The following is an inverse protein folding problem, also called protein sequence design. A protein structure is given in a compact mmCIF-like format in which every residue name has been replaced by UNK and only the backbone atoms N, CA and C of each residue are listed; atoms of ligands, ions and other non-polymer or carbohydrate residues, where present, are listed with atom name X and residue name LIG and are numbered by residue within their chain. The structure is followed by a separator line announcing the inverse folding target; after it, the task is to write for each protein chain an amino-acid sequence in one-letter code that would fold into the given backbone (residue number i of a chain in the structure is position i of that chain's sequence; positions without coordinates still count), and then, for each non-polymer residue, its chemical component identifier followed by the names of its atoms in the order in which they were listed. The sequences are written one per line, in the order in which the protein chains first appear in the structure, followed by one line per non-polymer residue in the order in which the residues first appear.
data_IF_527306009672
#
_entry.id   IF_527306009672
#
_cell.length_a   1.000
_cell.length_b   1.000
_cell.length_c   1.000
_cell.angle_alpha   90.00
_cell.angle_beta   90.00
_cell.angle_gamma   90.00
#
_symmetry.space_group_name_H-M   'P 1'
#
loop_
_entity.id
_entity.type
_entity.pdbx_description
1 polymer ?
#
# COMPACT_ATOMS: atom_id res chain seq x y z
N UNK A 1 -31.50 24.15 2.89
CA UNK A 1 -32.25 23.21 2.68
C UNK A 1 -31.65 21.42 3.07
N UNK A 2 -30.28 21.27 2.16
CA UNK A 2 -29.51 20.14 1.60
C UNK A 2 -28.58 20.34 1.99
N UNK A 3 -28.36 20.95 3.04
CA UNK A 3 -26.62 20.38 4.36
C UNK A 3 -27.00 21.49 5.27
N UNK A 4 -26.02 21.81 6.14
CA UNK A 4 -25.95 22.46 6.93
C UNK A 4 -24.33 22.70 6.87
N UNK A 5 -23.67 23.87 7.20
CA UNK A 5 -22.39 24.29 7.98
C UNK A 5 -22.38 23.20 9.30
N UNK A 6 -20.62 22.19 9.40
CA UNK A 6 -20.78 21.31 10.53
C UNK A 6 -19.43 22.10 11.18
N UNK A 7 -19.13 21.82 12.81
CA UNK A 7 -18.78 22.06 13.52
C UNK A 7 -17.21 20.68 13.49
N UNK A 8 -16.14 20.80 14.12
CA UNK A 8 -14.99 19.89 14.37
C UNK A 8 -14.48 19.33 12.78
N UNK A 9 -14.75 20.25 11.94
CA UNK A 9 -14.20 20.05 10.68
C UNK A 9 -13.01 21.01 10.02
N UNK A 10 -11.88 20.95 9.36
CA UNK A 10 -11.08 21.25 8.57
C UNK A 10 -10.83 21.18 6.72
N UNK A 11 -10.31 22.24 6.61
CA UNK A 11 -10.01 21.72 4.94
C UNK A 11 -8.97 22.03 4.73
N UNK A 12 -7.64 21.38 3.48
CA UNK A 12 -5.79 22.11 3.58
C UNK A 12 -6.16 20.76 2.05
N UNK A 13 -4.77 21.66 2.34
CA UNK A 13 -4.08 20.79 0.31
C UNK A 13 -3.81 19.40 0.91
N UNK A 14 -3.38 18.32 -0.09
CA UNK A 14 -3.15 17.12 0.30
C UNK A 14 -1.89 16.97 -0.61
N UNK A 15 -1.11 16.34 -0.28
CA UNK A 15 0.35 15.82 -0.60
C UNK A 15 0.34 13.86 -0.66
N UNK A 16 0.97 13.51 -1.43
CA UNK A 16 1.60 12.59 -1.22
C UNK A 16 2.32 11.51 0.22
N UNK A 17 1.32 10.65 0.40
CA UNK A 17 2.24 9.87 1.95
C UNK A 17 2.52 8.29 1.85
N UNK A 18 3.42 8.45 1.01
CA UNK A 18 3.91 6.95 0.58
C UNK A 18 4.32 5.80 1.85
N UNK A 19 4.56 6.53 2.96
CA UNK A 19 4.72 5.86 3.99
C UNK A 19 3.94 5.46 5.24
N UNK A 20 2.31 5.82 4.34
CA UNK A 20 1.09 5.62 5.18
C UNK A 20 0.82 4.42 4.66
N UNK A 21 0.02 3.60 5.72
CA UNK A 21 -0.88 2.13 5.49
C UNK A 21 -1.84 2.57 5.04
N UNK A 22 -2.68 1.46 4.20
CA UNK A 22 -3.81 1.88 3.88
C UNK A 22 -4.81 2.93 4.31
N UNK A 23 -5.16 2.10 5.78
CA UNK A 23 -6.02 2.45 6.35
C UNK A 23 -5.91 3.98 7.46
N UNK A 24 -4.79 4.78 7.08
CA UNK A 24 -4.11 5.72 7.64
C UNK A 24 -4.37 6.93 6.33
N UNK A 25 -4.41 7.84 7.24
CA UNK A 25 -3.70 9.75 6.63
C UNK A 25 -2.79 10.31 7.54
N UNK A 26 -2.13 11.29 7.55
CA UNK A 26 -1.32 12.16 7.74
C UNK A 26 -2.02 13.66 8.47
N UNK A 27 -2.29 13.92 9.10
CA UNK A 27 -3.15 15.19 9.74
C UNK A 27 -2.13 15.85 10.69
N UNK A 28 -1.99 16.81 9.74
CA UNK A 28 -1.42 18.12 10.57
C UNK A 28 -1.36 18.61 11.75
N UNK A 29 -0.08 18.56 12.36
CA UNK A 29 -0.85 18.53 14.16
C UNK A 29 -1.22 19.77 14.44
N UNK A 30 -1.49 20.79 14.15
CA UNK A 30 -2.15 22.13 14.29
C UNK A 30 -3.52 22.11 13.78
N UNK A 31 -3.78 21.56 12.47
CA UNK A 31 -4.63 21.05 12.43
C UNK A 31 -5.51 20.00 13.59
N UNK A 32 -5.12 19.09 13.42
CA UNK A 32 -5.48 17.59 14.43
C UNK A 32 -5.56 18.62 16.34
N UNK A 33 -4.52 19.38 16.50
CA UNK A 33 -4.92 20.03 17.63
C UNK A 33 -6.31 20.68 17.80
N UNK A 34 -6.64 21.63 17.20
CA UNK A 34 -7.56 21.84 16.53
C UNK A 34 -9.02 21.06 16.44
N UNK A 35 -8.93 20.02 16.04
CA UNK A 35 -10.00 19.59 15.34
C UNK A 35 -10.69 18.68 16.84
N UNK A 36 -9.51 18.00 17.55
CA UNK A 36 -9.59 17.21 18.69
C UNK A 36 -9.14 18.31 20.29
N UNK A 37 -9.45 19.85 19.96
CA UNK A 37 -9.45 20.54 21.10
C UNK A 37 -10.40 19.78 22.17
N UNK A 38 -11.38 19.38 22.38
CA UNK A 38 -12.31 18.91 23.53
C UNK A 38 -11.64 17.94 24.50
N UNK A 39 -11.63 16.88 23.01
CA UNK A 39 -11.05 15.45 23.72
C UNK A 39 -9.80 15.64 24.75
N UNK A 40 -9.01 16.47 23.77
CA UNK A 40 -7.64 16.88 24.48
C UNK A 40 -7.38 17.46 25.64
N UNK A 41 -8.72 18.32 26.07
CA UNK A 41 -8.79 19.41 26.90
C UNK A 41 -9.35 17.85 28.37
N UNK A 42 -10.20 16.98 27.86
CA UNK A 42 -10.65 16.39 28.90
C UNK A 42 -9.71 15.14 29.05
N UNK A 43 -8.56 14.66 28.08
CA UNK A 43 -7.80 13.68 28.71
C UNK A 43 -6.82 14.53 29.87
N UNK A 44 -6.55 15.98 29.53
CA UNK A 44 -5.53 16.94 30.17
C UNK A 44 -6.08 16.76 31.59
N UNK A 45 -7.45 16.92 31.92
CA UNK A 45 -8.04 16.62 33.47
C UNK A 45 -8.28 15.70 33.81
N UNK A 46 -8.59 14.86 33.18
CA UNK A 46 -8.65 13.75 33.77
C UNK A 46 -6.87 12.71 34.22
N UNK A 47 -6.24 13.29 33.28
CA UNK A 47 -4.76 13.12 33.76
C UNK A 47 -4.24 13.62 35.19
N UNK A 48 -5.14 14.43 35.73
CA UNK A 48 -4.16 15.74 36.37
C UNK A 48 -3.19 16.50 36.20
N UNK A 49 -3.19 16.22 35.06
CA UNK A 49 -2.08 17.72 34.07
C UNK A 49 -2.89 18.99 34.40
N UNK A 50 -4.21 19.35 34.21
CA UNK A 50 -4.66 19.98 34.40
C UNK A 50 -5.64 20.14 35.35
N UNK A 51 -5.91 21.42 36.15
CA UNK A 51 -6.87 21.70 37.30
C UNK A 51 -7.95 21.92 37.20
N UNK A 52 -8.64 21.91 35.88
CA UNK A 52 -9.85 22.91 35.29
C UNK A 52 -9.85 22.63 34.20
N UNK A 53 -11.04 22.72 33.51
CA UNK A 53 -11.40 23.15 31.64
C UNK A 53 -10.64 24.39 31.34
N UNK A 54 -10.42 25.43 32.16
CA UNK A 54 -9.67 26.82 31.91
C UNK A 54 -8.85 26.68 31.63
N UNK A 55 -7.93 26.14 33.05
CA UNK A 55 -6.54 25.43 33.01
C UNK A 55 -6.25 25.04 31.65
N UNK A 56 -6.77 23.73 31.29
CA UNK A 56 -6.97 22.67 29.81
C UNK A 56 -6.40 23.62 28.75
N UNK A 57 -7.90 24.42 28.79
CA UNK A 57 -7.48 25.36 27.43
C UNK A 57 -6.23 26.57 27.49
N UNK A 58 -5.91 27.19 28.50
CA UNK A 58 -4.77 27.58 28.01
C UNK A 58 -3.05 26.96 28.23
N UNK A 59 -3.50 25.76 28.30
CA UNK A 59 -2.35 25.08 28.41
C UNK A 59 -2.32 24.78 26.90
N UNK A 60 -3.91 24.05 26.22
CA UNK A 60 -3.90 24.11 24.79
C UNK A 60 -3.44 25.31 23.78
N UNK A 61 -3.62 26.46 24.19
CA UNK A 61 -3.55 27.67 23.45
C UNK A 61 -2.24 28.21 23.33
N UNK A 62 -1.06 27.76 24.39
CA UNK A 62 -0.43 27.42 24.49
C UNK A 62 0.83 26.80 23.96
N UNK A 63 0.13 25.51 23.63
CA UNK A 63 1.16 24.28 22.79
C UNK A 63 2.09 23.87 23.83
N UNK A 64 1.90 23.28 24.96
CA UNK A 64 2.80 23.24 26.22
C UNK A 64 3.06 21.16 25.66
N UNK A 65 4.55 20.79 25.96
CA UNK A 65 4.29 19.62 25.27
C UNK A 65 4.06 18.56 26.19
N UNK A 66 2.66 18.94 27.31
CA UNK A 66 1.97 17.93 27.42
C UNK A 66 0.75 17.88 26.60
N UNK A 67 0.71 18.68 26.21
CA UNK A 67 -0.62 18.44 25.04
C UNK A 67 -0.73 17.83 23.97
N UNK A 68 1.25 17.97 23.38
CA UNK A 68 1.08 16.70 22.38
C UNK A 68 1.17 15.96 22.52
N UNK A 69 1.67 14.89 23.97
CA UNK A 69 1.53 14.04 24.18
C UNK A 69 -0.49 13.12 24.49
N UNK A 70 -0.94 13.84 24.94
CA UNK A 70 -2.69 14.10 25.32
C UNK A 70 -2.79 14.19 23.87
N UNK A 71 -2.62 14.88 22.92
CA UNK A 71 -2.90 14.64 21.49
C UNK A 71 -2.91 13.15 20.90
N UNK A 72 -1.91 12.88 20.91
CA UNK A 72 -1.24 11.51 20.13
C UNK A 72 -2.02 10.50 21.05
N UNK A 73 -2.11 10.35 22.32
CA UNK A 73 -3.01 9.57 22.64
C UNK A 73 -4.37 9.12 22.78
N UNK A 74 -5.45 10.76 22.09
CA UNK A 74 -6.63 10.86 21.98
C UNK A 74 -6.75 10.20 20.42
N UNK A 75 -5.88 10.43 19.40
CA UNK A 75 -6.03 10.06 17.90
C UNK A 75 -5.86 9.14 18.06
N UNK A 76 -5.14 8.32 18.90
CA UNK A 76 -4.54 6.51 18.65
C UNK A 76 -6.50 6.04 18.65
N UNK A 77 -6.57 5.59 17.44
CA UNK A 77 -8.33 5.13 17.46
C UNK A 77 -9.67 5.58 17.49
N UNK A 78 -9.17 6.90 17.17
CA UNK A 78 -10.17 7.64 17.04
C UNK A 78 -10.35 8.11 15.46
N UNK A 79 -11.02 7.58 14.27
CA UNK A 79 -11.13 7.52 13.30
C UNK A 79 -11.44 9.08 12.26
N UNK A 80 -10.98 9.93 11.27
CA UNK A 80 -11.66 10.90 10.84
C UNK A 80 -11.67 10.46 9.53
N UNK A 81 -12.93 11.68 9.21
CA UNK A 81 -13.39 11.25 7.54
C UNK A 81 -13.13 12.10 6.58
N UNK A 82 -11.99 11.93 5.33
CA UNK A 82 -11.96 12.69 4.87
C UNK A 82 -13.26 12.32 3.51
N UNK A 83 -13.00 14.11 3.14
CA UNK A 83 -14.06 14.06 1.89
C UNK A 83 -13.19 14.94 0.77
N UNK A 84 -13.18 14.95 -0.86
CA UNK A 84 -13.08 15.55 -1.72
C UNK A 84 -13.88 15.99 -2.72
N UNK A 85 -14.21 17.19 -2.80
CA UNK A 85 -15.30 17.36 -3.36
C UNK A 85 -15.23 17.85 -5.09
N UNK A 86 -15.51 17.51 -6.32
CA UNK A 86 -17.32 17.22 -6.15
C UNK A 86 -17.04 15.84 -5.10
N UNK A 87 -18.16 15.33 -4.45
CA UNK A 87 -18.55 14.11 -4.20
C UNK A 87 -19.62 13.42 -4.78
N UNK A 88 -19.05 12.66 -6.03
CA UNK A 88 -19.85 11.77 -6.97
C UNK A 88 -20.38 10.03 -6.61
N UNK A 89 -19.63 9.51 -6.07
CA UNK A 89 -20.20 8.71 -5.45
C UNK A 89 -19.46 8.43 -3.93
N UNK A 90 -19.78 7.24 -3.35
CA UNK A 90 -19.55 6.53 -1.84
C UNK A 90 -18.45 6.94 -1.57
N UNK A 91 -17.59 6.33 -2.20
CA UNK A 91 -15.76 6.64 -1.87
C UNK A 91 -15.36 8.06 -1.90
N UNK A 92 -15.92 8.98 -2.05
CA UNK A 92 -15.83 9.83 -2.18
C UNK A 92 -16.01 10.70 -1.12
N UNK A 93 -15.92 10.06 0.17
CA UNK A 93 -15.87 9.99 1.54
C UNK A 93 -15.13 8.68 2.32
N UNK A 94 -14.02 8.88 3.02
CA UNK A 94 -13.86 7.66 3.63
C UNK A 94 -13.24 8.12 5.04
N UNK A 95 -13.40 6.82 5.85
CA UNK A 95 -12.82 6.99 7.27
C UNK A 95 -11.27 6.56 6.96
N UNK A 96 -10.49 7.25 7.82
CA UNK A 96 -9.08 6.81 8.19
C UNK A 96 -8.86 7.16 9.53
N UNK A 97 -7.57 6.42 9.83
CA UNK A 97 -6.97 6.49 11.49
C UNK A 97 -5.84 7.45 10.98
N UNK A 98 -5.61 8.61 11.77
CA UNK A 98 -4.99 9.77 11.90
C UNK A 98 -3.26 9.30 12.08
N UNK A 99 -2.89 9.92 11.63
CA UNK A 99 -0.97 10.02 12.09
C UNK A 99 -0.86 11.48 11.77
N UNK A 100 -0.17 12.03 13.09
CA UNK A 100 0.42 13.46 13.29
C UNK A 100 1.05 13.23 12.65
N UNK A 101 1.48 14.08 11.61
CA UNK A 101 2.50 14.77 10.37
C UNK A 101 2.92 16.28 10.77
N UNK A 102 4.42 16.41 10.10
CA UNK A 102 4.83 17.79 10.19
C UNK A 102 4.43 18.65 9.24
N UNK A 103 4.38 19.91 9.03
CA UNK A 103 3.67 20.73 7.78
C UNK A 103 1.90 21.37 8.33
N UNK A 104 1.81 21.87 7.36
CA UNK A 104 0.25 21.71 6.79
C UNK A 104 -0.60 21.27 6.20
N UNK A 105 -0.02 20.34 4.79
CA UNK A 105 -0.87 19.88 4.18
C UNK A 105 -1.10 18.23 4.87
N UNK A 106 -2.08 17.65 4.09
CA UNK A 106 -2.74 16.47 4.65
C UNK A 106 -2.00 15.82 3.58
N UNK A 107 -1.75 14.70 4.35
CA UNK A 107 -1.08 13.43 3.67
C UNK A 107 -2.02 12.21 3.31
N UNK A 108 -2.07 11.88 2.11
CA UNK A 108 -3.19 10.94 1.29
C UNK A 108 -2.09 9.50 0.86
N UNK A 109 -2.61 8.16 1.21
CA UNK A 109 -2.14 7.50 1.03
C UNK A 109 -2.41 7.30 -0.47
N UNK A 110 -1.27 6.96 -1.51
CA UNK A 110 -1.44 6.88 -3.17
C UNK A 110 -2.60 6.02 -4.01
N UNK A 111 -3.03 4.95 -3.24
CA UNK A 111 -3.59 4.05 -3.67
C UNK A 111 -5.40 4.54 -3.44
N UNK A 112 -5.39 5.16 -2.75
CA UNK A 112 -6.50 5.74 -2.60
C UNK A 112 -7.24 7.34 -3.18
N UNK A 113 -5.75 7.81 -4.04
CA UNK A 113 -6.18 8.62 -4.73
C UNK A 113 -7.14 8.23 -5.81
N UNK A 114 -7.70 7.21 -6.33
CA UNK A 114 -8.29 7.08 -7.40
C UNK A 114 -9.68 7.12 -6.73
N UNK A 115 -9.89 6.44 -6.13
CA UNK A 115 -11.33 6.08 -5.56
C UNK A 115 -12.00 7.42 -5.12
N UNK A 116 -11.06 8.60 -4.92
CA UNK A 116 -11.11 10.19 -4.51
C UNK A 116 -11.10 10.75 -5.62
N UNK A 117 -10.78 10.36 -6.90
CA UNK A 117 -10.21 11.15 -8.19
C UNK A 117 -9.26 12.48 -8.23
N UNK A 118 -8.32 11.99 -6.49
CA UNK A 118 -7.66 13.00 -6.24
C UNK A 118 -6.41 13.07 -7.19
N UNK A 119 -5.50 14.21 -7.24
CA UNK A 119 -4.21 14.49 -7.88
C UNK A 119 -3.48 15.52 -6.78
N UNK A 120 -2.38 15.53 -7.13
CA UNK A 120 -1.51 16.71 -5.95
C UNK A 120 -0.94 17.23 -6.59
N UNK A 121 -1.98 18.12 -7.59
CA UNK A 121 -1.34 19.54 -8.09
C UNK A 121 -2.17 20.68 -7.68
N UNK A 122 -2.71 20.83 -6.33
CA UNK A 122 -3.15 21.85 -5.30
C UNK A 122 -4.26 21.23 -5.19
N UNK A 123 -5.14 20.29 -5.11
CA UNK A 123 -5.70 19.72 -4.59
C UNK A 123 -6.42 19.96 -3.22
N UNK A 124 -7.42 19.56 -2.86
CA UNK A 124 -7.73 20.29 -1.59
C UNK A 124 -9.02 18.99 -0.64
N UNK A 125 -8.70 18.73 0.33
CA UNK A 125 -9.89 18.12 0.82
C UNK A 125 -10.09 18.02 2.69
N UNK A 126 -11.66 18.05 2.82
CA UNK A 126 -11.67 18.59 4.05
C UNK A 126 -12.03 16.85 5.19
N UNK A 127 -11.52 17.87 6.24
CA UNK A 127 -11.61 16.54 7.54
C UNK A 127 -12.84 16.76 8.68
N UNK A 128 -13.62 15.57 8.86
CA UNK A 128 -14.26 15.65 9.32
C UNK A 128 -14.23 14.53 10.69
N UNK A 129 -14.55 14.90 11.89
CA UNK A 129 -14.49 14.23 13.30
C UNK A 129 -15.65 13.60 13.75
N UNK A 130 -16.21 12.34 13.31
CA UNK A 130 -16.89 11.52 14.32
C UNK A 130 -16.77 11.84 15.52
N UNK A 131 -18.17 12.34 16.54
CA UNK A 131 -18.16 12.87 17.87
C UNK A 131 -18.55 11.41 18.63
N UNK A 132 -19.75 11.02 18.15
CA UNK A 132 -20.28 10.04 18.97
C UNK A 132 -19.44 8.62 18.89
N UNK A 133 -19.51 8.17 19.77
CA UNK A 133 -19.02 6.20 19.97
C UNK A 133 -19.86 5.31 18.87
N UNK A 134 -21.01 5.43 18.31
CA UNK A 134 -21.83 4.84 17.20
C UNK A 134 -21.48 5.83 16.21
N UNK A 135 -21.04 7.19 15.81
CA UNK A 135 -20.39 7.35 14.52
C UNK A 135 -18.86 7.01 14.25
N UNK A 136 -18.21 6.88 15.33
CA UNK A 136 -16.96 6.49 15.07
C UNK A 136 -17.14 4.99 14.93
N UNK A 137 -17.90 4.32 15.31
CA UNK A 137 -17.97 2.68 15.33
C UNK A 137 -18.28 2.11 13.75
N UNK A 138 -19.00 3.41 13.32
CA UNK A 138 -19.99 3.79 11.42
C UNK A 138 -18.85 3.74 10.66
N UNK A 139 -18.46 5.19 11.26
CA UNK A 139 -17.10 5.11 10.68
C UNK A 139 -15.81 4.05 10.33
N UNK A 140 -15.70 3.36 11.17
CA UNK A 140 -14.31 2.03 11.65
C UNK A 140 -14.95 0.96 10.48
N UNK A 141 -16.33 0.37 11.02
CA UNK A 141 -17.16 -0.79 10.63
C UNK A 141 -17.03 -0.32 8.85
N UNK A 142 -17.82 0.29 8.31
CA UNK A 142 -18.59 0.84 7.02
C UNK A 142 -17.58 1.81 6.10
N UNK A 143 -16.93 2.68 6.60
CA UNK A 143 -16.35 3.28 6.21
C UNK A 143 -14.98 3.81 5.76
N UNK A 144 -14.25 2.34 6.45
CA UNK A 144 -12.74 2.61 6.55
C UNK A 144 -12.10 2.25 5.18
N UNK A 145 -10.92 3.00 4.84
CA UNK A 145 -10.79 2.62 3.73
C UNK A 145 -10.15 1.12 2.98
N UNK A 146 -9.42 0.70 4.09
CA UNK A 146 -9.12 -0.96 4.14
C UNK A 146 -10.69 -1.49 4.05
N UNK A 147 -11.77 -1.51 4.25
CA UNK A 147 -12.84 -2.31 4.09
C UNK A 147 -13.68 -1.70 3.07
N UNK A 148 -12.86 -0.33 2.04
CA UNK A 148 -13.88 -0.49 0.78
C UNK A 148 -12.79 -0.33 -0.73
N UNK A 149 -12.14 -1.41 -0.79
CA UNK A 149 -11.68 -1.97 -1.30
C UNK A 149 -11.48 -2.21 -3.31
N UNK A 150 -13.36 -2.03 -3.15
CA UNK A 150 -14.33 -2.81 -4.41
C UNK A 150 -14.94 -1.29 -4.48
N UNK A 151 -15.17 -1.26 -5.78
CA UNK A 151 -16.22 -0.36 -6.39
C UNK A 151 -18.05 -1.19 -6.77
N UNK A 152 -18.80 -0.54 -5.74
CA UNK A 152 -19.93 -0.90 -5.47
C UNK A 152 -20.49 -1.17 -6.32
N UNK A 153 -19.93 0.03 -7.76
CA UNK A 153 -20.80 -0.03 -8.81
C UNK A 153 -20.64 -1.64 -10.03
N UNK A 154 -19.25 -2.38 -9.93
CA UNK A 154 -18.93 -2.99 -10.61
C UNK A 154 -18.16 -4.31 -10.06
N UNK A 155 -17.91 -4.43 -8.36
CA UNK A 155 -17.34 -5.58 -7.69
C UNK A 155 -15.84 -5.68 -7.88
N UNK A 156 -15.69 -4.71 -8.71
CA UNK A 156 -13.87 -4.60 -9.22
C UNK A 156 -13.22 -4.09 -8.23
N UNK A 157 -11.91 -3.68 -7.98
CA UNK A 157 -10.86 -3.50 -7.14
C UNK A 157 -10.75 -2.01 -7.42
N UNK A 158 -10.90 -1.05 -6.62
CA UNK A 158 -10.43 0.19 -6.99
C UNK A 158 -9.09 0.93 -6.84
N UNK A 159 -8.91 0.30 -5.70
CA UNK A 159 -7.09 0.78 -5.44
C UNK A 159 -6.48 0.06 -5.62
N UNK A 160 -5.95 -0.01 -7.42
CA UNK A 160 -5.24 -0.38 -7.90
C UNK A 160 -3.86 0.51 -8.49
N UNK A 161 -2.34 -0.06 -7.94
CA UNK A 161 -1.03 0.30 -7.82
C UNK A 161 -0.91 1.18 -9.97
N UNK A 162 -0.70 1.79 -9.32
CA UNK A 162 -0.38 3.11 -11.18
C UNK A 162 0.92 3.68 -10.74
N UNK A 163 1.29 4.22 -11.94
CA UNK A 163 2.35 5.28 -11.89
C UNK A 163 3.91 4.34 -11.39
N UNK A 164 4.10 5.04 -10.74
CA UNK A 164 5.62 4.61 -10.25
C UNK A 164 5.44 3.38 -9.60
N UNK A 165 4.74 2.89 -8.51
CA UNK A 165 4.41 1.63 -8.37
C UNK A 165 4.73 0.73 -9.69
N UNK A 166 3.99 0.81 -10.43
CA UNK A 166 3.94 0.12 -11.51
C UNK A 166 5.34 -0.11 -12.61
N UNK A 167 5.97 0.98 -12.27
CA UNK A 167 7.06 0.95 -13.28
C UNK A 167 8.37 0.17 -12.07
N UNK A 168 8.32 0.68 -10.80
CA UNK A 168 9.27 -0.56 -9.92
C UNK A 168 9.17 -2.10 -10.07
N UNK A 169 7.59 -2.55 -9.78
CA UNK A 169 7.16 -3.97 -10.13
C UNK A 169 7.72 -4.38 -11.59
N UNK A 170 7.64 -3.65 -12.35
CA UNK A 170 8.05 -4.05 -13.81
C UNK A 170 9.35 -4.36 -13.69
N UNK A 171 10.46 -3.30 -13.55
CA UNK A 171 11.60 -3.19 -12.90
C UNK A 171 12.21 -4.51 -12.54
N UNK A 172 11.36 -5.22 -11.26
CA UNK A 172 11.91 -6.03 -10.39
C UNK A 172 11.68 -7.32 -11.30
N UNK A 173 10.36 -7.57 -11.83
CA UNK A 173 10.12 -8.88 -12.35
C UNK A 173 10.54 -8.90 -13.41
N UNK A 174 11.36 -8.12 -14.60
CA UNK A 174 11.79 -8.33 -15.36
C UNK A 174 12.95 -9.29 -15.18
N UNK A 175 13.75 -9.67 -16.68
CA UNK A 175 14.54 -10.37 -16.89
C UNK A 175 15.57 -10.19 -18.17
N UNK A 176 16.74 -9.85 -17.84
CA UNK A 176 17.64 -9.48 -18.82
C UNK A 176 18.79 -10.57 -19.37
N UNK A 177 19.25 -11.07 -20.73
CA UNK A 177 20.45 -11.91 -20.59
C UNK A 177 21.85 -11.00 -20.21
N UNK A 178 22.58 -12.08 -20.19
CA UNK A 178 23.97 -11.84 -20.40
C UNK A 178 24.68 -10.83 -18.62
N UNK A 179 23.75 -11.39 -17.90
CA UNK A 179 23.96 -10.40 -16.80
C UNK A 179 24.97 -11.02 -15.55
N UNK A 180 25.52 -10.76 -14.98
CA UNK A 180 26.54 -11.38 -13.79
C UNK A 180 25.13 -12.24 -13.11
N UNK A 181 26.12 -13.92 -12.51
CA UNK A 181 25.21 -14.87 -12.03
C UNK A 181 23.97 -15.50 -13.14
N UNK A 182 23.71 -15.44 -14.20
CA UNK A 182 22.99 -16.01 -15.50
C UNK A 182 23.71 -17.32 -15.26
N UNK A 183 22.61 -18.23 -14.88
CA UNK A 183 22.24 -20.01 -15.14
C UNK A 183 22.52 -20.04 -14.21
N UNK A 184 23.31 -19.42 -12.92
CA UNK A 184 23.53 -20.20 -11.46
C UNK A 184 22.22 -21.00 -11.24
N UNK A 185 22.75 -21.93 -10.28
CA UNK A 185 21.91 -22.90 -9.67
C UNK A 185 22.06 -22.90 -8.20
N UNK A 186 20.99 -22.75 -7.51
CA UNK A 186 20.67 -22.04 -6.20
C UNK A 186 19.77 -23.74 -5.58
N UNK A 187 20.37 -23.66 -4.32
CA UNK A 187 19.47 -24.94 -3.71
C UNK A 187 18.12 -24.78 -2.64
N UNK A 188 17.53 -23.28 -2.65
CA UNK A 188 16.95 -22.21 -2.04
C UNK A 188 16.55 -21.20 -2.26
N UNK A 189 15.27 -20.34 -2.34
CA UNK A 189 15.01 -19.14 -2.27
C UNK A 189 16.03 -17.99 -1.74
N UNK A 190 16.40 -18.81 -0.60
CA UNK A 190 16.82 -18.29 1.01
C UNK A 190 18.74 -18.22 0.37
N UNK A 191 19.30 -19.28 -0.27
CA UNK A 191 20.71 -19.40 -1.04
C UNK A 191 20.45 -18.63 -2.24
N UNK A 192 19.58 -18.12 -2.82
CA UNK A 192 19.70 -17.43 -3.55
C UNK A 192 19.87 -15.62 -3.52
N UNK A 193 18.93 -15.30 -2.61
CA UNK A 193 18.37 -13.87 -1.89
C UNK A 193 20.41 -13.90 -1.39
N UNK A 194 20.80 -14.87 -0.19
CA UNK A 194 21.73 -14.52 -0.09
C UNK A 194 22.95 -14.48 -0.93
N UNK A 195 23.38 -14.83 -1.85
CA UNK A 195 23.81 -14.79 -2.54
C UNK A 195 24.30 -13.37 -3.39
N UNK A 196 22.97 -12.64 -3.52
CA UNK A 196 22.83 -11.49 -3.81
C UNK A 196 22.69 -10.53 -2.89
N UNK A 197 22.74 -10.55 -1.68
CA UNK A 197 22.67 -9.48 -1.10
C UNK A 197 24.05 -9.20 -0.22
N UNK A 198 24.32 -10.39 0.33
CA UNK A 198 26.05 -10.92 0.90
C UNK A 198 27.22 -10.66 -0.30
N UNK A 199 26.74 -11.05 -1.50
CA UNK A 199 28.22 -11.34 -2.27
C UNK A 199 28.19 -10.44 -3.49
N UNK A 200 27.09 -9.97 -4.18
CA UNK A 200 26.52 -9.42 -5.19
C UNK A 200 27.27 -9.94 -6.37
N UNK A 201 27.15 -11.43 -6.61
CA UNK A 201 27.86 -12.46 -7.80
C UNK A 201 26.59 -12.52 -8.44
N UNK A 202 25.20 -11.85 -8.18
CA UNK A 202 24.26 -12.33 -8.89
C UNK A 202 23.31 -10.87 -9.11
N UNK A 203 23.28 -10.79 -10.38
CA UNK A 203 22.02 -9.73 -10.50
C UNK A 203 20.91 -9.99 -10.74
N UNK A 204 20.05 -8.88 -9.80
CA UNK A 204 18.98 -9.18 -9.47
C UNK A 204 17.75 -9.47 -10.45
N UNK A 205 18.08 -8.97 -11.76
CA UNK A 205 17.48 -9.27 -12.99
C UNK A 205 18.21 -10.51 -13.77
N UNK A 206 19.14 -10.51 -13.28
CA UNK A 206 19.89 -12.32 -14.21
C UNK A 206 18.73 -13.25 -14.14
N UNK A 207 18.99 -14.23 -15.24
CA UNK A 207 18.48 -15.22 -15.23
C UNK A 207 18.97 -16.49 -14.16
N UNK A 208 18.11 -17.18 -13.34
CA UNK A 208 18.66 -17.96 -12.75
C UNK A 208 17.69 -18.99 -12.37
N UNK A 209 18.37 -20.46 -11.48
CA UNK A 209 17.74 -21.73 -11.71
C UNK A 209 17.50 -21.60 -10.14
N UNK A 210 16.06 -22.08 -9.35
CA UNK A 210 16.16 -22.50 -8.61
C UNK A 210 15.54 -24.22 -7.98
N UNK A 211 16.11 -25.11 -7.07
CA UNK A 211 15.16 -25.69 -6.58
C UNK A 211 14.17 -25.48 -5.16
N UNK A 212 13.41 -26.10 -5.37
CA UNK A 212 11.95 -26.43 -4.57
C UNK A 212 12.07 -27.14 -4.22
N UNK A 213 11.55 -27.07 -2.90
CA UNK A 213 11.34 -28.88 -1.70
C UNK A 213 9.80 -28.40 -1.25
N UNK A 214 9.30 -29.93 -0.94
CA UNK A 214 8.36 -29.70 0.24
C UNK A 214 8.14 -28.16 0.46
N UNK A 215 8.97 -27.79 1.13
CA UNK A 215 8.92 -26.39 2.12
C UNK A 215 8.50 -25.18 1.53
N UNK A 216 8.88 -25.03 0.48
CA UNK A 216 8.60 -24.06 -0.50
C UNK A 216 7.28 -24.34 -1.60
N UNK A 217 6.65 -25.01 -1.30
CA UNK A 217 5.05 -25.60 -1.38
C UNK A 217 3.91 -24.53 -1.14
N UNK A 218 3.32 -24.07 -2.30
CA UNK A 218 2.35 -23.34 -2.14
C UNK A 218 0.80 -23.59 -2.31
N UNK A 219 0.71 -25.02 -2.44
CA UNK A 219 -0.38 -25.66 -2.52
C UNK A 219 -0.64 -27.04 -1.77
N UNK A 220 -1.24 -27.56 -1.27
CA UNK A 220 -1.44 -28.68 -0.60
C UNK A 220 -3.16 -28.94 -0.64
N UNK A 221 -2.97 -30.39 -1.65
CA UNK A 221 -4.06 -31.08 -1.85
C UNK A 221 -4.69 -31.29 -0.83
N UNK A 222 -5.81 -32.09 -0.97
CA UNK A 222 -6.66 -32.79 -0.06
C UNK A 222 -6.33 -33.96 0.26
N UNK A 223 -5.23 -34.74 -0.42
CA UNK A 223 -4.71 -35.80 -0.46
C UNK A 223 -2.97 -35.82 0.73
N UNK A 224 -2.95 -34.76 1.05
CA UNK A 224 -1.89 -34.30 1.92
C UNK A 224 -0.83 -33.83 1.02
N UNK A 225 -0.57 -34.15 -0.32
CA UNK A 225 0.32 -33.82 -1.54
C UNK A 225 1.23 -32.34 -1.60
N UNK A 226 2.18 -32.40 -2.01
CA UNK A 226 2.21 -30.98 -1.77
C UNK A 226 2.89 -30.33 -2.97
N UNK A 227 2.59 -29.56 -3.78
CA UNK A 227 2.91 -28.91 -4.91
C UNK A 227 3.25 -27.90 -5.08
N UNK A 228 3.99 -27.14 -5.71
CA UNK A 228 4.76 -25.87 -6.18
C UNK A 228 4.41 -25.20 -7.65
N UNK A 229 3.71 -24.39 -7.05
CA UNK A 229 2.74 -24.14 -8.34
C UNK A 229 2.98 -23.07 -9.03
N UNK A 230 3.75 -22.72 -10.25
CA UNK A 230 4.35 -21.22 -10.65
C UNK A 230 3.28 -20.92 -12.26
N UNK A 231 3.00 -19.68 -12.25
CA UNK A 231 2.58 -18.93 -12.97
C UNK A 231 3.58 -18.32 -14.16
N UNK A 232 3.96 -19.19 -15.26
CA UNK A 232 4.45 -18.65 -15.98
C UNK A 232 4.38 -17.66 -16.81
N UNK A 233 2.76 -17.25 -17.01
CA UNK A 233 2.76 -16.62 -18.13
C UNK A 233 1.17 -15.86 -17.69
N UNK A 234 0.53 -15.16 -18.66
CA UNK A 234 -1.07 -14.87 -17.94
C UNK A 234 -2.29 -16.19 -17.82
N UNK A 235 -2.00 -17.16 -18.27
CA UNK A 235 -3.32 -18.07 -18.18
C UNK A 235 -2.36 -19.76 -18.11
N UNK A 236 -1.45 -19.35 -17.92
CA UNK A 236 -0.55 -20.89 -17.65
C UNK A 236 0.51 -21.13 -16.42
N UNK A 237 0.13 -22.36 -15.85
CA UNK A 237 0.41 -23.07 -14.86
C UNK A 237 1.39 -24.05 -14.97
N UNK A 238 2.14 -24.34 -14.17
CA UNK A 238 3.17 -25.39 -14.31
C UNK A 238 3.35 -25.25 -12.56
N UNK A 239 2.33 -26.94 -12.58
CA UNK A 239 2.64 -27.93 -11.11
C UNK A 239 3.80 -28.26 -11.09
N UNK A 240 4.95 -28.40 -10.02
CA UNK A 240 5.92 -29.36 -9.69
C UNK A 240 5.91 -30.14 -8.34
N UNK A 241 5.68 -31.19 -8.48
CA UNK A 241 5.84 -32.45 -7.30
C UNK A 241 6.93 -32.28 -6.48
N UNK A 242 6.26 -32.02 -5.16
CA UNK A 242 7.51 -31.56 -4.40
C UNK A 242 7.29 -32.86 -3.26
N UNK A 243 6.67 -33.73 -3.18
CA UNK A 243 5.96 -34.67 -2.34
C UNK A 243 7.18 -35.87 -2.55
N UNK A 244 7.51 -36.56 -1.36
CA UNK A 244 8.35 -37.88 -1.12
C UNK A 244 10.24 -37.30 -1.49
N UNK A 245 10.80 -36.38 -1.38
CA UNK A 245 12.30 -35.89 -1.02
C UNK A 245 12.56 -35.46 -2.72
N UNK A 246 11.44 -35.54 -3.51
CA UNK A 246 11.68 -35.02 -4.72
C UNK A 246 11.58 -33.13 -4.86
N UNK A 247 12.58 -32.83 -5.59
CA UNK A 247 13.17 -31.44 -5.79
C UNK A 247 12.46 -31.23 -6.74
N UNK A 248 12.17 -29.96 -7.34
CA UNK A 248 11.79 -29.34 -8.70
C UNK A 248 12.67 -28.61 -9.06
N UNK A 249 13.17 -27.97 -10.23
CA UNK A 249 13.73 -27.08 -10.61
C UNK A 249 13.55 -26.01 -11.63
N UNK A 250 13.15 -24.77 -11.52
CA UNK A 250 12.63 -23.85 -12.04
C UNK A 250 13.57 -22.55 -12.08
N UNK A 251 13.32 -21.86 -14.10
CA UNK A 251 13.68 -20.88 -14.13
C UNK A 251 13.39 -19.16 -13.58
N UNK A 252 14.09 -18.47 -12.75
CA UNK A 252 13.48 -17.48 -12.27
C UNK A 252 14.56 -16.23 -12.21
N UNK A 253 14.21 -15.30 -11.53
CA UNK A 253 15.19 -14.01 -11.00
C UNK A 253 15.43 -14.06 -9.54
N UNK A 254 15.89 -13.19 -9.12
CA UNK A 254 16.16 -12.93 -8.02
C UNK A 254 14.99 -11.57 -7.13
N UNK A 255 15.13 -10.71 -8.26
CA UNK A 255 13.44 -9.53 -8.03
C UNK A 255 12.28 -10.19 -8.47
N UNK A 256 12.30 -11.40 -9.26
CA UNK A 256 10.78 -11.83 -8.73
C UNK A 256 10.84 -12.73 -7.46
N UNK A 257 11.59 -13.40 -6.93
CA UNK A 257 11.88 -14.06 -5.75
C UNK A 257 11.54 -13.18 -4.61
N UNK A 258 11.96 -11.81 -4.65
CA UNK A 258 11.42 -11.10 -3.64
C UNK A 258 10.13 -10.34 -4.30
N UNK A 259 9.93 -10.04 -5.19
CA UNK A 259 8.35 -10.00 -5.94
C UNK A 259 7.51 -10.67 -4.82
N UNK A 260 7.57 -11.95 -5.43
CA UNK A 260 6.82 -13.00 -4.54
C UNK A 260 6.75 -12.76 -2.75
N UNK A 261 8.24 -13.09 -1.88
CA UNK A 261 7.89 -13.04 -1.13
C UNK A 261 7.62 -11.53 -0.31
N UNK A 262 8.06 -10.55 -0.83
CA UNK A 262 7.41 -9.87 0.17
C UNK A 262 6.10 -8.64 -0.63
N UNK A 263 5.54 -9.27 -1.30
CA UNK A 263 4.30 -8.53 -1.92
C UNK A 263 3.31 -9.68 -1.76
N UNK A 264 3.32 -10.79 -2.02
CA UNK A 264 2.61 -12.20 -1.31
C UNK A 264 2.16 -12.88 -0.08
N UNK A 265 1.65 -13.48 -0.07
CA UNK A 265 0.97 -14.31 0.91
C UNK A 265 1.76 -15.72 0.07
N UNK A 266 2.39 -16.60 1.07
CA UNK A 266 3.14 -17.67 1.24
C UNK A 266 2.43 -18.55 0.59
N UNK A 267 0.76 -18.39 0.82
CA UNK A 267 -0.31 -19.64 -0.17
C UNK A 267 -0.73 -19.48 -1.75
N UNK A 268 -0.11 -18.07 -2.14
CA UNK A 268 0.02 -17.63 -3.46
C UNK A 268 0.71 -18.51 -4.54
N UNK A 269 0.24 -18.47 -5.81
CA UNK A 269 1.14 -19.09 -6.69
C UNK A 269 1.93 -18.01 -7.17
N UNK A 270 3.64 -18.84 -7.37
CA UNK A 270 4.86 -17.86 -7.57
C UNK A 270 4.58 -17.40 -8.92
N UNK A 271 4.31 -16.43 -9.16
CA UNK A 271 4.27 -15.02 -10.26
C UNK A 271 6.03 -15.04 -11.08
N UNK A 272 5.79 -15.97 -12.01
CA UNK A 272 7.05 -15.83 -12.92
C UNK A 272 7.50 -15.60 -14.24
N UNK A 273 6.90 -14.08 -14.65
CA UNK A 273 6.69 -13.20 -15.40
C UNK A 273 6.63 -12.18 -15.17
N UNK A 274 7.20 -11.30 -16.43
CA UNK A 274 7.25 -10.11 -16.19
C UNK A 274 5.72 -9.30 -16.18
N UNK A 275 5.69 -8.27 -14.64
CA UNK A 275 4.25 -8.00 -14.67
C UNK A 275 4.21 -6.38 -15.13
N UNK A 276 3.02 -6.44 -16.06
CA UNK A 276 3.20 -4.72 -16.55
C UNK A 276 1.75 -4.42 -15.93
N UNK A 277 1.26 -3.35 -15.56
CA UNK A 277 0.05 -2.84 -15.45
C UNK A 277 -1.65 -3.44 -15.67
N UNK A 278 -1.54 -3.93 -16.07
CA UNK A 278 -2.76 -4.84 -16.51
C UNK A 278 -2.92 -6.18 -15.49
N UNK A 279 -1.41 -6.87 -15.56
CA UNK A 279 -1.28 -7.99 -14.62
C UNK A 279 -1.24 -7.46 -12.92
N UNK A 280 -0.77 -6.46 -12.84
CA UNK A 280 -0.83 -6.16 -10.94
C UNK A 280 -2.52 -5.72 -11.03
N UNK A 281 -3.21 -5.04 -11.80
CA UNK A 281 -4.58 -5.27 -11.62
C UNK A 281 -5.08 -5.93 -11.69
N UNK A 282 -5.19 -7.54 -12.39
CA UNK A 282 -5.56 -8.83 -11.88
C UNK A 282 -5.52 -9.65 -10.90
N UNK A 283 -3.92 -9.36 -10.51
CA UNK A 283 -3.06 -9.96 -9.46
C UNK A 283 -3.97 -9.24 -8.10
N UNK A 284 -4.57 -8.05 -8.36
CA UNK A 284 -5.25 -7.44 -6.78
C UNK A 284 -6.36 -7.88 -7.00
N UNK A 285 -7.57 -7.96 -8.12
CA UNK A 285 -8.53 -8.82 -8.32
C UNK A 285 -8.51 -9.71 -7.94
N UNK A 286 -7.82 -11.08 -8.07
CA UNK A 286 -7.28 -12.09 -7.63
C UNK A 286 -7.26 -12.14 -6.24
N UNK A 287 -6.73 -11.26 -5.38
CA UNK A 287 -5.75 -11.50 -4.50
C UNK A 287 -7.76 -10.79 -3.30
N UNK A 288 -8.09 -10.22 -4.06
CA UNK A 288 -9.45 -9.61 -3.41
C UNK A 288 -10.10 -10.45 -3.31
N UNK A 289 -10.59 -11.47 -4.64
CA UNK A 289 -11.50 -12.64 -4.75
C UNK A 289 -11.13 -13.49 -3.39
N UNK A 290 -9.91 -14.26 -3.07
CA UNK A 290 -9.58 -15.52 -2.24
C UNK A 290 -9.28 -15.01 -1.26
N UNK A 291 -8.91 -13.57 -0.69
CA UNK A 291 -8.57 -13.13 0.96
C UNK A 291 -9.48 -11.98 1.23
N UNK A 292 -9.43 -11.95 2.56
CA UNK A 292 -10.12 -10.98 3.30
C UNK A 292 -9.55 -9.64 3.13
N UNK A 293 -10.48 -9.08 3.22
CA UNK A 293 -10.26 -7.73 3.09
C UNK A 293 -9.00 -7.22 4.19
N UNK A 294 -9.14 -7.62 5.18
CA UNK A 294 -7.62 -7.61 6.20
C UNK A 294 -6.64 -7.88 5.66
N UNK A 295 -6.41 -8.54 4.82
CA UNK A 295 -5.05 -9.34 4.19
C UNK A 295 -4.83 -8.96 3.39
N UNK A 296 -5.95 -8.20 2.38
CA UNK A 296 -5.81 -7.57 0.71
C UNK A 296 -5.13 -6.10 0.83
N UNK A 297 -5.16 -5.36 2.27
CA UNK A 297 -5.12 -4.22 2.62
C UNK A 297 -2.89 -4.11 2.45
N UNK A 298 -2.44 -5.65 4.00
CA UNK A 298 -1.15 -4.92 3.84
C UNK A 298 -0.29 -5.48 2.63
N UNK A 299 -1.00 -6.45 1.49
CA UNK A 299 -0.42 -6.94 -0.18
C UNK A 299 -0.43 -5.59 -0.71
N UNK A 300 -1.54 -4.82 -0.57
CA UNK A 300 -1.66 -3.70 -1.18
C UNK A 300 -0.52 -2.60 -0.92
N UNK A 301 0.04 -2.30 0.40
CA UNK A 301 0.94 -1.81 1.15
C UNK A 301 2.44 -2.09 0.27
N UNK A 302 2.74 -3.79 0.50
CA UNK A 302 3.67 -4.50 0.05
C UNK A 302 3.73 -4.06 -1.16
N UNK A 303 3.06 -4.25 -2.25
CA UNK A 303 3.56 -3.70 -3.53
C UNK A 303 3.39 -2.29 -4.01
N UNK A 304 2.65 -1.30 -2.75
CA UNK A 304 3.36 0.04 -3.50
C UNK A 304 4.45 0.54 -2.40
N UNK A 305 5.18 -0.33 -1.26
CA UNK A 305 6.47 0.23 -0.85
C UNK A 305 7.33 -0.44 -2.02
N UNK A 306 7.28 -1.60 -2.25
CA UNK A 306 8.46 -2.31 -3.37
C UNK A 306 8.11 -1.84 -4.00
N UNK A 307 7.48 -1.16 -4.62
CA UNK A 307 6.78 -0.53 -6.10
C UNK A 307 7.77 0.98 -6.25
N UNK A 308 7.60 1.83 -5.12
CA UNK A 308 8.47 2.91 -4.84
C UNK A 308 10.11 2.76 -4.65
N UNK A 309 10.20 1.87 -3.84
CA UNK A 309 11.45 0.97 -4.25
C UNK A 309 12.62 1.22 -5.13
N UNK A 310 11.83 -0.11 -5.80
CA UNK A 310 12.45 -0.60 -7.15
C UNK A 310 12.37 0.53 -8.24
N UNK A 311 11.54 1.26 -8.18
CA UNK A 311 11.78 2.40 -8.57
C UNK A 311 12.64 3.80 -8.81
N UNK A 312 12.36 3.50 -7.54
CA UNK A 312 13.67 4.85 -7.08
C UNK A 312 15.15 4.13 -7.34
N UNK A 313 15.47 3.28 -7.08
CA UNK A 313 16.56 2.23 -7.27
C UNK A 313 16.90 2.21 -9.17
N UNK A 314 16.23 1.85 -9.69
CA UNK A 314 16.25 1.86 -10.48
C UNK A 314 16.45 3.45 -11.70
N UNK A 315 16.00 4.64 -10.80
CA UNK A 315 16.04 5.27 -11.24
C UNK A 315 15.74 5.63 -12.90
N UNK A 316 14.92 5.12 -13.57
CA UNK A 316 14.24 5.19 -14.88
C UNK A 316 14.16 6.56 -15.31
N UNK A 317 14.25 7.36 -16.13
CA UNK A 317 13.93 8.56 -17.04
C UNK A 317 13.86 8.23 -18.29
N UNK A 318 13.30 9.50 -19.05
CA UNK A 318 12.88 9.20 -20.49
C UNK A 318 14.22 10.85 -21.22
N UNK A 319 14.52 10.34 -22.29
CA UNK A 319 15.26 11.36 -22.75
C UNK A 319 14.56 11.41 -23.89
N UNK A 320 15.24 12.66 -24.80
CA UNK A 320 14.77 12.92 -25.88
C UNK A 320 14.85 12.29 -27.25
N UNK A 321 16.04 11.41 -26.77
CA UNK A 321 16.02 10.56 -28.18
C UNK A 321 15.23 9.22 -27.84
N UNK A 322 14.39 8.93 -27.06
CA UNK A 322 13.59 7.71 -26.62
C UNK A 322 11.93 7.94 -27.38
N UNK A 323 11.86 9.53 -27.77
CA UNK A 323 11.09 10.06 -28.94
C UNK A 323 11.16 9.98 -30.48
N UNK A 324 11.21 8.47 -30.97
CA UNK A 324 11.27 8.28 -31.93
C UNK A 324 9.89 8.54 -32.99
N UNK A 325 10.90 9.58 -34.25
CA UNK A 325 10.39 10.42 -35.03
C UNK A 325 9.71 9.24 -36.27
N UNK A 326 8.44 8.80 -36.54
CA UNK A 326 7.90 7.72 -37.68
C UNK A 326 9.15 8.50 -38.69
N UNK A 327 9.35 6.97 -39.05
CA UNK A 327 9.97 7.76 -40.54
C UNK A 327 9.11 8.58 -42.38
N UNK A 328 7.77 7.74 -41.69
CA UNK A 328 6.85 8.35 -42.82
C UNK A 328 6.66 9.90 -42.59
N UNK A 329 7.15 10.49 -41.77
CA UNK A 329 6.88 12.21 -41.17
C UNK A 329 7.57 12.76 -41.81
N UNK A 330 8.60 12.60 -42.41
CA UNK A 330 10.05 12.92 -43.26
C UNK A 330 8.97 13.13 -44.84
N UNK A 331 8.35 12.38 -44.77
CA UNK A 331 7.59 12.77 -46.39
C UNK A 331 6.14 13.56 -46.42
#
# INVERSE_FOLDING_TARGET
LLGKRVDYSGRSVIVVGPELKMYQCGLPKEMALELFKPFVMKDLVEKEKANNIKSARKMVERARPEVWDSLETVIKGHPVLLNRAPTLHRLGIQAFEPVLVEGRAIKLHPLVCTPFNADFDGDQMSVHVPLSSQAQAEARVLMLSANNLRSPASGKPVNIPSQDMIIGVYYLTQVRDGLPGENHVFSSFDDALHAYDCRSEVDMQAKIQVRVSAENANVINEDGTRIFRVKNGKNEFVDYDVTGNKTARFETSIGRIIFNRQCLPEDYEFMNYKMVKGDVAKLVADCCDRYPEAKVGPILDAIKSSGFHYATRAGLTISVWDALIPAEKQE
#
